data_IF_571330422731
#
_entry.id   IF_571330422731
#
_cell.length_a   1.000
_cell.length_b   1.000
_cell.length_c   1.000
_cell.angle_alpha   90.00
_cell.angle_beta   90.00
_cell.angle_gamma   90.00
#
_symmetry.space_group_name_H-M   'P 1'
#
loop_
_entity.id
_entity.type
_entity.pdbx_description
1 polymer ?
#
# COMPACT_ATOMS: atom_id res chain seq x y z
N UNK A 1 13.73 0.73 8.11
CA UNK A 1 12.16 0.94 8.61
C UNK A 1 11.31 1.61 8.26
N UNK A 2 11.26 1.57 6.79
CA UNK A 2 10.15 -0.18 6.51
C UNK A 2 8.93 -0.22 7.52
N UNK A 3 7.95 0.21 7.30
CA UNK A 3 6.41 0.26 7.41
C UNK A 3 6.31 0.91 8.99
N UNK A 4 5.07 2.14 8.70
CA UNK A 4 4.69 2.87 9.96
C UNK A 4 3.15 3.09 10.15
N UNK A 5 2.40 2.49 11.34
CA UNK A 5 1.69 2.39 11.74
C UNK A 5 1.48 2.97 12.61
N UNK A 6 0.11 3.88 12.56
CA UNK A 6 0.07 4.96 13.76
C UNK A 6 -1.91 4.86 13.96
N UNK A 7 -2.35 4.73 15.58
CA UNK A 7 -3.31 5.02 15.57
C UNK A 7 -3.36 6.90 15.72
N UNK A 8 -4.60 7.23 15.44
CA UNK A 8 -4.66 9.10 15.49
C UNK A 8 -5.76 9.47 16.84
N UNK A 9 -5.68 10.50 16.64
CA UNK A 9 -7.08 11.05 17.81
C UNK A 9 -8.04 10.59 17.76
N UNK A 10 -8.70 9.86 16.59
CA UNK A 10 -10.00 9.78 15.94
C UNK A 10 -10.12 8.54 15.78
N UNK A 11 -9.24 7.74 16.58
CA UNK A 11 -9.03 5.98 16.56
C UNK A 11 -8.85 4.96 15.40
N UNK A 12 -8.42 5.96 14.23
CA UNK A 12 -8.28 5.58 13.00
C UNK A 12 -7.09 5.03 12.35
N UNK A 13 -6.65 4.11 12.32
CA UNK A 13 -5.83 3.36 11.87
C UNK A 13 -5.00 3.92 10.76
N UNK A 14 -3.67 4.49 10.73
CA UNK A 14 -3.11 5.13 9.50
C UNK A 14 -2.02 3.90 9.89
N UNK A 15 -2.10 3.88 8.33
CA UNK A 15 -0.91 2.29 7.68
C UNK A 15 0.07 2.85 6.65
N UNK A 16 1.08 2.69 6.47
CA UNK A 16 1.92 3.11 5.01
C UNK A 16 2.76 1.66 4.93
N UNK A 17 2.22 1.19 3.58
CA UNK A 17 3.40 -0.17 3.42
C UNK A 17 3.97 0.08 2.33
N UNK A 18 5.44 -0.40 1.99
CA UNK A 18 6.35 -0.28 0.53
C UNK A 18 6.28 -1.31 0.37
N UNK A 19 5.95 -1.33 -1.47
CA UNK A 19 5.85 -2.63 -1.77
C UNK A 19 7.43 -2.25 -3.42
N UNK A 20 8.12 -3.60 -2.93
CA UNK A 20 9.06 -3.87 -3.11
C UNK A 20 9.15 -4.92 -4.67
N UNK A 21 8.72 -4.45 -5.69
CA UNK A 21 8.64 -5.62 -7.01
C UNK A 21 9.75 -5.85 -6.93
N UNK A 22 10.07 -7.22 -7.76
CA UNK A 22 11.15 -8.25 -7.32
C UNK A 22 12.60 -7.58 -8.91
N UNK A 23 13.46 -7.57 -7.90
CA UNK A 23 15.32 -6.57 -8.74
C UNK A 23 15.10 -7.25 -10.51
N UNK A 24 14.26 -8.62 -10.69
CA UNK A 24 14.46 -9.14 -11.98
C UNK A 24 13.64 -8.75 -12.68
N UNK A 25 12.20 -7.94 -12.59
CA UNK A 25 11.19 -7.49 -12.83
C UNK A 25 10.79 -6.18 -12.66
N UNK A 26 11.48 -5.28 -12.45
CA UNK A 26 11.42 -4.15 -11.56
C UNK A 26 10.65 -3.10 -12.16
N UNK A 27 11.30 -3.08 -13.99
CA UNK A 27 10.45 -2.11 -14.47
C UNK A 27 9.37 -2.41 -15.10
N UNK A 28 9.08 -3.97 -15.56
CA UNK A 28 7.51 -4.47 -15.60
C UNK A 28 6.47 -4.36 -15.03
N UNK A 29 7.19 -4.74 -13.65
CA UNK A 29 6.15 -5.27 -12.66
C UNK A 29 5.45 -3.39 -12.21
N UNK A 30 6.50 -2.52 -11.72
CA UNK A 30 5.79 -1.10 -11.75
C UNK A 30 5.05 -0.48 -13.05
N UNK A 31 5.59 -0.91 -14.08
CA UNK A 31 5.25 -0.23 -15.08
C UNK A 31 3.74 -1.00 -15.33
N UNK A 32 3.18 -2.03 -14.99
CA UNK A 32 2.23 -2.73 -14.16
C UNK A 32 1.39 -2.01 -13.28
N UNK A 33 1.85 -1.88 -12.30
CA UNK A 33 0.89 -1.72 -11.55
C UNK A 33 1.02 0.02 -11.45
N UNK A 34 1.47 1.23 -12.26
CA UNK A 34 1.41 2.42 -12.86
C UNK A 34 0.35 2.33 -14.06
N UNK A 35 0.18 1.42 -14.92
CA UNK A 35 -0.61 1.66 -15.79
C UNK A 35 -1.89 1.73 -15.60
N UNK A 36 -2.67 2.79 -16.75
CA UNK A 36 -3.67 3.15 -16.76
C UNK A 36 -3.95 4.04 -15.52
N UNK A 37 -2.79 5.03 -15.24
CA UNK A 37 -3.30 6.11 -14.38
C UNK A 37 -3.08 5.30 -12.91
N UNK A 38 -2.60 4.20 -12.43
CA UNK A 38 -2.34 3.41 -11.24
C UNK A 38 -3.61 2.69 -10.77
N UNK A 39 -4.32 2.30 -11.53
CA UNK A 39 -5.39 1.69 -11.76
C UNK A 39 -5.70 0.20 -10.63
N UNK A 40 -4.54 -0.28 -11.10
CA UNK A 40 -3.95 -1.72 -10.77
C UNK A 40 -3.30 -1.57 -9.27
N UNK A 41 -2.98 -0.53 -8.33
CA UNK A 41 -2.48 -0.52 -7.50
C UNK A 41 -3.34 0.22 -6.67
N UNK A 42 -4.41 0.99 -7.49
CA UNK A 42 -5.43 1.99 -5.97
C UNK A 42 -6.81 0.59 -5.71
N UNK A 43 -6.87 -0.35 -6.52
CA UNK A 43 -7.65 -1.79 -6.61
C UNK A 43 -7.02 -1.88 -5.52
N UNK A 44 -5.88 -2.63 -5.88
CA UNK A 44 -5.16 -3.38 -3.88
C UNK A 44 -5.36 -2.59 -3.11
N UNK A 45 -4.87 -1.33 -3.02
CA UNK A 45 -5.09 -0.31 -2.00
C UNK A 45 -6.38 -0.61 -1.29
N UNK A 46 -7.91 -0.26 -2.08
CA UNK A 46 -8.90 -0.64 -2.12
C UNK A 46 -9.21 -2.00 -1.00
N UNK A 47 -9.06 -2.81 -1.62
CA UNK A 47 -8.92 -4.39 -1.20
C UNK A 47 -8.61 -4.46 0.06
N UNK A 48 -7.49 -3.93 0.40
CA UNK A 48 -6.18 -4.14 1.54
C UNK A 48 -7.12 -3.16 2.38
N UNK A 49 -7.42 -1.68 2.25
CA UNK A 49 -8.26 -0.82 3.05
C UNK A 49 -9.45 -1.76 4.09
N UNK A 50 -10.13 -2.34 2.74
CA UNK A 50 -11.38 -3.02 3.55
C UNK A 50 -10.95 -4.61 4.30
N UNK A 51 -10.35 -5.12 3.81
CA UNK A 51 -9.90 -6.41 4.66
C UNK A 51 -9.30 -6.14 5.91
N UNK A 52 -8.45 -4.75 5.97
CA UNK A 52 -7.35 -4.18 7.18
C UNK A 52 -8.38 -3.79 8.37
N UNK A 53 -9.54 -3.20 7.69
CA UNK A 53 -10.60 -2.64 8.33
C UNK A 53 -11.67 -3.79 9.51
N UNK A 54 -11.85 -4.53 8.33
CA UNK A 54 -12.66 -5.48 8.46
C UNK A 54 -12.34 -6.49 9.94
N UNK A 55 -10.67 -6.52 9.61
CA UNK A 55 -9.82 -7.27 10.53
C UNK A 55 -9.66 -6.45 11.78
N UNK A 56 -9.55 -5.45 11.74
CA UNK A 56 -8.88 -4.56 13.29
C UNK A 56 -9.89 -4.24 13.65
N UNK A 57 -11.51 -4.11 13.26
CA UNK A 57 -12.65 -3.73 13.35
C UNK A 57 -12.47 -1.84 13.78
N UNK A 58 -11.54 -1.25 12.75
CA UNK A 58 -11.43 -0.04 13.07
C UNK A 58 -11.45 0.64 11.77
N UNK A 59 -12.06 2.17 11.25
CA UNK A 59 -11.25 2.88 10.44
C UNK A 59 -10.12 2.79 10.23
N UNK A 60 -9.51 2.43 8.53
CA UNK A 60 -7.97 2.06 8.58
C UNK A 60 -8.09 3.27 7.49
N UNK A 61 -6.75 4.09 7.11
CA UNK A 61 -5.91 4.87 6.12
C UNK A 61 -4.85 4.09 5.81
N UNK A 62 -5.21 3.24 4.57
CA UNK A 62 -3.72 2.90 3.65
C UNK A 62 -3.16 3.46 2.49
N UNK A 63 -1.71 3.73 3.10
CA UNK A 63 -0.92 4.21 1.92
C UNK A 63 0.03 3.53 1.20
N UNK A 64 0.09 3.31 0.30
CA UNK A 64 0.84 2.16 -0.44
C UNK A 64 1.82 2.94 -1.22
N UNK A 65 3.03 2.78 -0.79
CA UNK A 65 4.31 3.10 -1.56
C UNK A 65 4.95 2.30 -2.56
N UNK A 66 5.19 2.28 -3.66
CA UNK A 66 5.95 1.48 -4.74
C UNK A 66 7.17 2.36 -4.35
N UNK A 67 8.27 1.36 -4.16
CA UNK A 67 9.59 1.49 -4.49
C UNK A 67 10.80 1.04 -5.56
N UNK A 68 11.74 1.33 -6.61
CA UNK A 68 12.56 0.84 -7.19
C UNK A 68 13.91 0.42 -6.81
N UNK A 69 13.79 0.76 -5.31
CA UNK A 69 15.16 0.56 -4.84
C UNK A 69 15.21 0.20 -3.45
N UNK A 70 15.54 -0.94 -2.70
CA UNK A 70 16.33 -0.57 -1.29
C UNK A 70 16.71 0.26 -1.22
N UNK A 71 16.80 1.23 -1.05
CA UNK A 71 17.65 1.96 0.09
C UNK A 71 17.20 2.27 1.74
#
# INVERSE_FOLDING_TARGET
TSERWELDENDVLNMTFIIYPRAKQLKRDVSVLLKNHGEAIKLISMEAERALSTTFRCEVKLKLIVKTSHE
#
